data_IF_226951075295
#
_entry.id   IF_226951075295
#
_cell.length_a   1.000
_cell.length_b   1.000
_cell.length_c   1.000
_cell.angle_alpha   90.00
_cell.angle_beta   90.00
_cell.angle_gamma   90.00
#
_symmetry.space_group_name_H-M   'P 1'
#
loop_
_entity.id
_entity.type
_entity.pdbx_description
1 polymer ?
#
# COMPACT_ATOMS: atom_id res chain seq x y z
N UNK A 1 -75.91 57.43 -28.49
CA UNK A 1 -74.32 57.43 -27.92
C UNK A 1 -73.95 56.61 -28.53
N UNK A 2 -73.68 56.53 -29.55
CA UNK A 2 -71.62 55.86 -29.87
C UNK A 2 -71.46 54.59 -29.29
N UNK A 3 -71.58 53.86 -30.23
CA UNK A 3 -70.39 53.21 -30.75
C UNK A 3 -69.09 52.27 -30.38
N UNK A 4 -68.50 51.25 -30.16
CA UNK A 4 -68.31 50.22 -31.50
C UNK A 4 -67.95 49.45 -30.78
N UNK A 5 -68.09 47.88 -30.98
CA UNK A 5 -67.73 46.50 -30.86
C UNK A 5 -66.63 45.90 -31.71
N UNK A 6 -64.99 45.92 -30.77
CA UNK A 6 -64.21 44.87 -31.83
C UNK A 6 -62.81 44.54 -31.14
N UNK A 7 -62.55 43.53 -30.51
CA UNK A 7 -61.17 42.49 -29.91
C UNK A 7 -61.41 41.27 -29.69
N UNK A 8 -61.70 39.96 -30.34
CA UNK A 8 -60.56 39.45 -30.69
C UNK A 8 -59.65 38.94 -29.82
N UNK A 9 -59.62 37.72 -29.39
CA UNK A 9 -59.58 36.22 -30.36
C UNK A 9 -59.80 35.17 -28.91
N UNK A 10 -60.38 34.07 -29.94
CA UNK A 10 -60.07 32.70 -29.27
C UNK A 10 -58.86 32.25 -29.45
N UNK A 11 -58.63 31.13 -28.61
CA UNK A 11 -58.22 30.05 -28.47
C UNK A 11 -58.25 28.89 -27.80
N UNK A 12 -58.94 28.14 -28.12
CA UNK A 12 -58.99 26.40 -27.58
C UNK A 12 -57.72 25.80 -28.31
N UNK A 13 -56.97 24.91 -27.93
CA UNK A 13 -55.81 24.13 -28.73
C UNK A 13 -54.42 24.90 -29.10
N UNK A 14 -53.66 23.94 -28.39
CA UNK A 14 -53.07 22.98 -29.68
C UNK A 14 -51.41 22.25 -28.83
N UNK A 15 -51.83 21.01 -28.87
CA UNK A 15 -50.86 19.58 -29.03
C UNK A 15 -49.15 19.91 -28.65
N UNK A 16 -49.01 18.43 -27.95
CA UNK A 16 -47.61 17.67 -27.87
C UNK A 16 -47.39 18.01 -29.32
N UNK A 17 -46.06 18.45 -28.75
CA UNK A 17 -45.15 18.60 -30.37
C UNK A 17 -45.06 17.02 -30.32
N UNK A 18 -45.53 16.46 -31.46
CA UNK A 18 -44.45 15.08 -32.09
C UNK A 18 -43.89 15.29 -33.11
N UNK A 19 -42.90 16.12 -32.78
CA UNK A 19 -41.72 15.60 -33.93
C UNK A 19 -41.74 14.71 -34.92
N UNK A 20 -42.37 14.55 -35.99
CA UNK A 20 -42.57 13.61 -37.34
C UNK A 20 -41.03 13.84 -37.85
N UNK A 21 -40.35 12.75 -37.88
CA UNK A 21 -39.25 12.28 -38.68
C UNK A 21 -39.79 11.27 -39.99
N UNK A 22 -40.07 11.46 -40.61
CA UNK A 22 -40.26 10.36 -42.22
C UNK A 22 -39.44 9.66 -42.47
N UNK A 23 -39.02 8.62 -42.08
CA UNK A 23 -38.68 7.21 -42.80
C UNK A 23 -38.68 6.00 -41.93
N UNK A 24 -39.27 4.98 -42.64
CA UNK A 24 -39.65 4.14 -41.84
C UNK A 24 -39.58 3.07 -41.10
N UNK A 25 -38.55 3.62 -39.99
CA UNK A 25 -38.70 3.29 -38.45
C UNK A 25 -39.20 3.38 -37.41
N UNK A 26 -39.59 2.43 -36.86
CA UNK A 26 -40.59 3.09 -35.58
C UNK A 26 -39.92 4.29 -34.83
N UNK A 27 -39.73 5.34 -34.66
CA UNK A 27 -39.58 6.49 -33.64
C UNK A 27 -40.19 6.01 -32.37
N UNK A 28 -39.37 5.30 -31.55
CA UNK A 28 -39.72 5.02 -30.07
C UNK A 28 -39.53 6.20 -29.16
N UNK A 29 -41.02 6.84 -29.46
CA UNK A 29 -41.59 8.00 -28.54
C UNK A 29 -41.07 7.75 -27.35
N UNK A 30 -39.99 8.36 -26.85
CA UNK A 30 -39.61 8.22 -25.07
C UNK A 30 -40.58 8.76 -24.12
N UNK A 31 -40.78 8.23 -23.17
CA UNK A 31 -41.55 8.46 -22.67
C UNK A 31 -40.96 9.52 -20.92
N UNK A 32 -42.05 9.89 -20.28
CA UNK A 32 -41.48 10.75 -19.17
C UNK A 32 -41.48 10.03 -17.89
N UNK A 33 -40.54 10.48 -16.81
CA UNK A 33 -40.79 9.76 -15.59
C UNK A 33 -42.41 9.14 -15.40
N UNK A 34 -41.76 8.24 -14.51
CA UNK A 34 -42.75 7.52 -13.81
C UNK A 34 -44.17 7.21 -14.86
N UNK A 35 -43.37 6.88 -15.99
CA UNK A 35 -44.75 6.19 -17.00
C UNK A 35 -44.26 4.87 -17.14
N UNK A 36 -44.94 4.15 -17.85
CA UNK A 36 -44.55 2.58 -17.95
C UNK A 36 -43.65 2.60 -19.13
N UNK A 37 -42.75 1.27 -19.24
CA UNK A 37 -41.43 1.16 -19.80
C UNK A 37 -41.07 -0.53 -19.89
N UNK A 38 -40.82 -0.45 -21.24
CA UNK A 38 -40.61 -2.41 -21.18
C UNK A 38 -38.43 -2.25 -21.52
N UNK A 39 -38.22 -1.37 -21.47
CA UNK A 39 -36.36 -1.16 -21.72
C UNK A 39 -36.29 0.20 -21.65
N UNK A 40 -34.99 0.66 -21.53
CA UNK A 40 -34.34 1.62 -20.93
C UNK A 40 -34.51 2.83 -22.47
N UNK A 41 -34.34 2.22 -23.34
CA UNK A 41 -34.72 2.78 -24.75
C UNK A 41 -35.87 3.99 -24.86
N UNK A 42 -36.84 3.45 -24.05
CA UNK A 42 -37.89 3.89 -23.95
C UNK A 42 -38.31 5.32 -23.01
N UNK A 43 -37.70 5.21 -22.32
CA UNK A 43 -37.14 6.39 -21.23
C UNK A 43 -36.64 7.52 -21.47
N UNK A 44 -37.33 8.82 -21.59
CA UNK A 44 -36.27 10.17 -21.26
C UNK A 44 -34.87 10.31 -20.62
N UNK A 45 -35.25 9.76 -19.76
CA UNK A 45 -34.40 9.46 -18.41
C UNK A 45 -33.00 8.43 -18.66
N UNK A 46 -33.41 7.67 -19.74
CA UNK A 46 -32.54 6.91 -20.39
C UNK A 46 -32.69 5.56 -19.51
N UNK A 47 -33.72 4.98 -18.79
CA UNK A 47 -33.47 4.39 -17.41
C UNK A 47 -34.85 3.88 -16.60
N UNK A 48 -35.38 2.79 -17.07
CA UNK A 48 -36.60 1.79 -17.16
C UNK A 48 -36.37 0.58 -15.81
N UNK A 49 -36.65 0.97 -14.98
CA UNK A 49 -36.59 0.16 -13.55
C UNK A 49 -37.25 -0.97 -13.61
N UNK A 50 -36.61 -1.99 -13.40
CA UNK A 50 -36.84 -3.68 -13.85
C UNK A 50 -37.95 -4.05 -13.00
N UNK A 51 -38.02 -3.32 -11.65
CA UNK A 51 -39.15 -3.65 -11.14
C UNK A 51 -40.30 -3.21 -10.70
N UNK A 52 -40.67 -1.76 -10.77
CA UNK A 52 -41.61 -0.89 -11.44
C UNK A 52 -42.08 -0.99 -13.11
N UNK A 53 -41.64 -1.30 -13.98
CA UNK A 53 -41.56 -0.82 -14.90
C UNK A 53 -41.98 0.61 -15.37
N UNK A 54 -41.25 1.31 -15.01
CA UNK A 54 -41.37 2.73 -14.92
C UNK A 54 -40.20 3.06 -15.09
N UNK A 55 -40.32 4.50 -15.95
CA UNK A 55 -39.38 5.72 -16.16
C UNK A 55 -38.39 6.17 -14.94
N UNK A 56 -37.57 5.85 -14.55
CA UNK A 56 -37.04 7.12 -13.54
C UNK A 56 -35.70 7.58 -14.05
N UNK A 57 -35.37 8.83 -13.32
CA UNK A 57 -33.99 9.60 -13.04
C UNK A 57 -33.26 8.67 -12.86
N UNK A 58 -32.16 8.49 -13.23
CA UNK A 58 -30.73 7.51 -12.37
C UNK A 58 -30.30 8.51 -11.84
N UNK A 59 -29.89 7.76 -10.30
CA UNK A 59 -29.10 8.58 -9.24
C UNK A 59 -28.20 7.54 -8.96
N UNK A 60 -26.86 8.04 -8.43
CA UNK A 60 -26.08 6.89 -7.80
C UNK A 60 -26.51 6.50 -6.27
N UNK A 61 -27.47 6.12 -5.77
CA UNK A 61 -28.31 5.18 -4.48
C UNK A 61 -29.47 4.57 -5.23
N UNK A 62 -29.77 4.81 -6.49
CA UNK A 62 -31.32 3.66 -6.46
C UNK A 62 -30.80 1.97 -6.86
N UNK A 63 -29.64 1.73 -6.65
CA UNK A 63 -29.64 0.31 -6.39
C UNK A 63 -29.37 -0.23 -8.10
N UNK A 64 -29.30 0.29 -8.91
CA UNK A 64 -28.89 0.06 -10.54
C UNK A 64 -27.56 0.58 -11.08
N UNK A 65 -27.02 -0.22 -12.04
CA UNK A 65 -26.14 0.62 -12.86
C UNK A 65 -26.63 1.18 -13.91
N UNK A 66 -26.78 2.50 -14.17
CA UNK A 66 -27.55 2.78 -14.73
C UNK A 66 -26.59 4.28 -15.06
N UNK A 67 -27.17 5.35 -16.30
CA UNK A 67 -26.97 6.52 -16.43
C UNK A 67 -25.05 6.69 -16.83
N UNK A 68 -24.62 7.28 -15.79
CA UNK A 68 -23.20 7.25 -16.76
C UNK A 68 -22.40 6.42 -15.40
N UNK A 69 -22.87 5.60 -14.77
CA UNK A 69 -22.48 4.57 -13.69
C UNK A 69 -21.09 3.52 -14.51
N UNK A 70 -20.15 3.41 -13.76
CA UNK A 70 -18.91 2.05 -14.40
C UNK A 70 -19.09 0.97 -13.43
N UNK A 71 -20.04 1.08 -12.37
CA UNK A 71 -20.59 -0.04 -11.53
C UNK A 71 -21.68 0.60 -10.80
N UNK A 72 -22.71 -0.23 -10.04
CA UNK A 72 -23.57 -0.31 -9.59
C UNK A 72 -23.10 1.12 -8.40
N UNK A 73 -24.44 2.14 -8.48
CA UNK A 73 -24.15 3.54 -8.00
C UNK A 73 -22.95 3.78 -7.50
N UNK A 74 -22.34 3.94 -8.59
CA UNK A 74 -20.26 4.42 -8.07
C UNK A 74 -19.70 4.09 -9.73
N UNK A 75 -18.94 5.18 -9.78
CA UNK A 75 -18.06 5.63 -10.96
C UNK A 75 -18.21 6.51 -12.13
N UNK A 76 -18.03 6.60 -13.03
CA UNK A 76 -18.73 7.30 -14.07
C UNK A 76 -18.06 9.29 -14.04
N UNK A 77 -19.09 9.70 -13.89
CA UNK A 77 -19.78 10.91 -13.85
C UNK A 77 -19.05 11.19 -12.34
N UNK A 78 -18.57 12.87 -12.44
CA UNK A 78 -17.35 13.44 -11.28
C UNK A 78 -18.12 13.45 -10.04
N UNK A 79 -19.80 13.60 -10.01
CA UNK A 79 -20.84 13.38 -9.30
C UNK A 79 -21.34 12.63 -8.52
N UNK A 80 -21.14 10.63 -9.35
CA UNK A 80 -20.85 9.88 -8.31
C UNK A 80 -20.03 9.88 -7.50
N UNK A 81 -20.08 8.43 -6.37
CA UNK A 81 -18.96 8.62 -5.64
C UNK A 81 -18.19 7.60 -6.55
N UNK A 82 -17.04 7.18 -5.58
CA UNK A 82 -15.78 6.26 -6.45
C UNK A 82 -16.16 5.43 -5.93
N UNK A 83 -16.03 4.06 -7.29
CA UNK A 83 -15.95 2.57 -6.76
C UNK A 83 -14.93 2.09 -5.91
N UNK A 84 -15.54 1.05 -4.71
CA UNK A 84 -14.46 0.83 -4.15
C UNK A 84 -13.64 -0.55 -5.17
N UNK A 85 -12.90 -0.77 -4.20
CA UNK A 85 -12.15 -2.16 -4.80
C UNK A 85 -13.05 -3.34 -5.48
N UNK A 86 -12.30 -4.06 -6.52
CA UNK A 86 -13.21 -5.55 -7.42
C UNK A 86 -14.19 -4.70 -7.97
N UNK A 87 -15.02 -3.71 -7.63
CA UNK A 87 -15.93 -2.87 -8.47
C UNK A 87 -15.28 -2.61 -10.22
N UNK A 88 -15.97 -2.70 -11.25
CA UNK A 88 -15.97 -2.34 -12.49
C UNK A 88 -15.31 -0.82 -12.51
N UNK A 89 -14.73 -0.74 -13.52
CA UNK A 89 -14.62 0.89 -14.00
C UNK A 89 -14.11 1.04 -15.62
N UNK A 90 -14.25 1.68 -15.96
CA UNK A 90 -13.52 2.18 -17.21
C UNK A 90 -12.48 2.87 -17.31
N UNK A 91 -12.04 3.94 -16.46
CA UNK A 91 -11.06 4.79 -15.84
C UNK A 91 -10.63 4.66 -14.33
N UNK A 92 -9.17 5.43 -14.25
CA UNK A 92 -8.72 5.40 -13.22
C UNK A 92 -9.61 6.10 -12.41
N UNK A 93 -10.15 7.39 -12.62
CA UNK A 93 -11.23 8.44 -11.51
C UNK A 93 -12.56 7.62 -11.57
N UNK A 94 -13.21 6.55 -12.19
CA UNK A 94 -14.10 5.65 -11.43
C UNK A 94 -13.74 4.90 -10.07
N UNK A 95 -12.40 5.29 -9.73
CA UNK A 95 -12.16 4.23 -8.80
C UNK A 95 -11.61 5.01 -7.43
N UNK A 96 -11.87 4.73 -6.12
CA UNK A 96 -11.50 5.49 -4.81
C UNK A 96 -10.08 5.48 -4.47
N UNK A 97 -9.44 4.17 -5.42
CA UNK A 97 -7.48 4.28 -5.44
C UNK A 97 -7.50 4.96 -6.55
N UNK A 98 -8.11 5.46 -7.34
CA UNK A 98 -7.33 6.13 -8.69
C UNK A 98 -7.09 5.43 -9.50
N UNK A 99 -6.83 4.27 -9.63
CA UNK A 99 -6.42 3.33 -10.26
C UNK A 99 -7.51 2.00 -10.75
N UNK A 100 -7.88 1.94 -12.35
CA UNK A 100 -8.38 0.83 -12.87
C UNK A 100 -7.50 -0.15 -13.48
N UNK A 101 -7.59 -1.51 -13.14
CA UNK A 101 -6.85 -2.44 -13.60
C UNK A 101 -6.51 -2.68 -15.13
N UNK A 102 -5.65 -2.63 -15.97
CA UNK A 102 -4.81 -2.67 -17.44
C UNK A 102 -5.31 -4.11 -17.74
N UNK A 103 -6.35 -3.73 -18.73
CA UNK A 103 -6.91 -4.68 -19.77
C UNK A 103 -6.00 -6.36 -19.84
N UNK A 104 -4.23 -5.91 -19.85
CA UNK A 104 -3.70 -7.40 -19.68
C UNK A 104 -3.16 -8.07 -18.16
N UNK A 105 -4.26 -7.33 -17.22
CA UNK A 105 -3.77 -8.20 -15.94
C UNK A 105 -4.81 -8.52 -15.65
N UNK A 106 -5.16 -9.25 -14.51
CA UNK A 106 -6.19 -10.21 -13.74
C UNK A 106 -7.16 -9.31 -13.19
N UNK A 107 -7.24 -7.48 -13.09
CA UNK A 107 -7.96 -6.95 -12.54
C UNK A 107 -8.50 -6.19 -13.72
N UNK A 108 -8.55 -6.56 -14.73
CA UNK A 108 -8.76 -5.77 -16.21
C UNK A 108 -10.17 -4.80 -15.81
N UNK A 109 -10.17 -4.01 -15.90
CA UNK A 109 -11.72 -3.10 -15.75
C UNK A 109 -12.02 -2.88 -14.60
N UNK A 110 -11.51 -3.35 -13.52
CA UNK A 110 -11.83 -3.59 -11.86
C UNK A 110 -11.08 -2.51 -10.99
N UNK A 111 -11.54 -1.69 -10.36
CA UNK A 111 -10.79 -0.83 -9.59
C UNK A 111 -9.89 -1.68 -8.43
N UNK A 112 -8.83 -1.17 -8.37
CA UNK A 112 -7.58 -1.95 -7.72
C UNK A 112 -7.70 -1.55 -5.99
N UNK A 113 -7.31 -2.01 -5.35
CA UNK A 113 -6.93 -1.83 -3.40
C UNK A 113 -6.11 -0.64 -3.41
N UNK A 114 -4.73 -0.71 -4.31
CA UNK A 114 -4.11 0.62 -4.57
C UNK A 114 -4.00 0.46 -5.72
N UNK A 115 -2.52 1.55 -6.20
CA UNK A 115 -1.94 1.91 -7.40
C UNK A 115 -1.57 0.95 -7.79
N UNK A 116 -0.46 0.19 -7.03
CA UNK A 116 0.51 -0.78 -7.49
C UNK A 116 -0.11 -1.89 -7.93
N UNK A 117 -1.84 -1.87 -7.16
CA UNK A 117 -2.12 -3.30 -7.27
C UNK A 117 -2.86 -3.77 -8.37
N UNK A 118 -2.08 -3.59 -9.69
CA UNK A 118 -2.44 -4.04 -11.01
C UNK A 118 -1.65 -4.64 -11.67
N UNK A 119 -0.34 -4.31 -10.97
CA UNK A 119 1.09 -4.74 -12.77
C UNK A 119 0.98 -6.44 -12.21
N UNK A 120 2.44 -6.53 -12.68
CA UNK A 120 2.71 -8.07 -12.81
C UNK A 120 2.88 -8.65 -11.25
N UNK A 121 3.78 -9.83 -11.52
CA UNK A 121 4.86 -11.00 -10.35
C UNK A 121 4.40 -9.84 -8.97
N UNK A 122 3.93 -10.48 -7.92
CA UNK A 122 3.98 -9.71 -6.63
C UNK A 122 3.16 -8.33 -6.30
N UNK A 123 2.82 -8.15 -7.52
CA UNK A 123 2.01 -6.74 -7.55
C UNK A 123 0.30 -6.97 -7.79
N UNK A 124 -0.05 -8.42 -7.62
CA UNK A 124 -1.37 -9.24 -8.33
C UNK A 124 -1.05 -10.55 -7.07
N UNK A 125 -1.91 -11.11 -7.87
CA UNK A 125 -2.80 -12.59 -6.79
C UNK A 125 -1.62 -13.31 -6.86
N UNK A 126 -0.35 -13.42 -6.35
CA UNK A 126 0.50 -14.42 -6.09
C UNK A 126 1.84 -14.41 -4.55
N UNK A 127 0.68 -13.88 -3.33
CA UNK A 127 1.62 -13.96 -2.41
C UNK A 127 0.93 -15.08 -1.79
N UNK A 128 1.06 -14.92 -0.32
CA UNK A 128 0.74 -15.70 0.78
C UNK A 128 1.24 -17.45 0.52
N UNK A 129 0.80 -18.21 1.33
CA UNK A 129 1.10 -19.86 1.16
C UNK A 129 0.35 -20.46 0.19
N UNK A 130 -0.02 -20.19 -0.22
CA UNK A 130 -1.11 -20.76 -1.60
C UNK A 130 -0.72 -20.21 -3.13
N UNK A 131 -0.05 -19.19 -2.82
CA UNK A 131 0.61 -17.90 -3.71
C UNK A 131 -0.71 -17.78 -4.59
N UNK A 132 -1.68 -17.44 -3.77
CA UNK A 132 -3.49 -16.77 -4.63
C UNK A 132 -3.80 -15.94 -3.94
N UNK A 133 -3.01 -15.20 -2.93
CA UNK A 133 -3.81 -14.09 -2.04
C UNK A 133 -3.51 -12.44 -3.17
N UNK A 134 -3.94 -12.00 -3.07
CA UNK A 134 -3.69 -10.35 -3.35
C UNK A 134 -2.87 -10.23 -2.99
N UNK A 135 -1.34 -9.54 -3.10
CA UNK A 135 -0.17 -8.88 -2.92
C UNK A 135 -0.43 -7.73 -2.38
N UNK A 136 -1.89 -7.19 -2.55
CA UNK A 136 -2.22 -5.97 -1.94
C UNK A 136 -3.08 -6.12 -0.46
N UNK A 137 -3.84 -7.33 -0.16
CA UNK A 137 -4.59 -7.45 0.89
C UNK A 137 -3.64 -6.54 2.04
N UNK A 138 -4.72 -5.28 2.55
CA UNK A 138 -4.65 -5.33 4.18
C UNK A 138 -6.07 -5.53 4.84
N UNK A 139 -5.44 -5.95 6.04
CA UNK A 139 -6.58 -6.46 6.69
C UNK A 139 -6.47 -5.37 8.27
N UNK A 140 -8.22 -5.54 8.36
CA UNK A 140 -8.06 -4.29 9.70
C UNK A 140 -7.40 -4.89 10.78
N UNK A 141 -7.15 -4.04 11.89
CA UNK A 141 -6.71 -4.61 13.25
C UNK A 141 -7.12 -3.62 13.85
N UNK A 142 -8.02 -4.02 14.63
CA UNK A 142 -9.13 -3.08 15.61
C UNK A 142 -8.79 -1.75 16.73
N UNK A 143 -8.06 -1.91 16.87
CA UNK A 143 -7.35 -1.05 17.95
C UNK A 143 -7.92 -1.63 19.08
N UNK A 144 -7.31 -0.79 20.31
CA UNK A 144 -6.88 -1.34 21.70
C UNK A 144 -5.63 -0.76 21.40
N UNK A 145 -5.57 -0.84 23.59
CA UNK A 145 -4.82 -1.52 24.12
C UNK A 145 -3.43 -1.94 24.16
N UNK A 146 -1.81 -2.10 24.28
CA UNK A 146 -0.94 -3.05 24.40
C UNK A 146 0.62 -2.67 25.00
N UNK A 147 1.14 -2.96 25.93
CA UNK A 147 2.45 -3.05 26.29
C UNK A 147 3.87 -2.53 25.02
N UNK A 148 4.16 -1.19 24.63
CA UNK A 148 5.00 -1.66 23.50
C UNK A 148 6.26 -2.11 24.16
N UNK A 149 7.04 -2.81 23.29
CA UNK A 149 8.31 -3.57 23.63
C UNK A 149 7.95 -4.48 25.06
N UNK A 150 6.87 -5.14 24.83
CA UNK A 150 6.70 -5.46 26.48
C UNK A 150 7.05 -4.63 27.74
N UNK A 151 7.06 -3.82 27.62
CA UNK A 151 7.21 -2.73 29.15
C UNK A 151 6.03 -2.44 29.18
N UNK A 152 5.66 -2.40 30.75
CA UNK A 152 4.51 -2.10 31.62
C UNK A 152 4.52 -0.65 31.55
N UNK A 153 5.54 -0.19 31.47
CA UNK A 153 5.83 1.46 31.82
C UNK A 153 5.97 2.37 30.20
N UNK A 154 5.65 1.67 29.01
CA UNK A 154 5.13 2.05 27.16
C UNK A 154 3.76 1.79 27.55
N UNK A 155 2.87 1.71 28.16
CA UNK A 155 1.29 1.79 27.68
C UNK A 155 1.28 2.63 26.22
N UNK A 156 0.83 1.68 25.01
CA UNK A 156 -0.02 2.62 23.98
C UNK A 156 -1.30 1.87 23.42
N UNK A 157 -2.14 2.59 23.34
CA UNK A 157 -3.96 2.41 22.74
C UNK A 157 -3.30 3.36 21.61
N UNK A 158 -3.94 1.95 20.12
CA UNK A 158 -4.25 3.00 19.01
C UNK A 158 -5.63 3.04 18.69
N UNK A 159 -5.82 3.71 17.85
CA UNK A 159 -7.43 3.31 17.04
C UNK A 159 -7.72 2.42 16.12
N UNK A 160 -8.69 1.90 15.60
CA UNK A 160 -8.56 0.94 14.02
C UNK A 160 -7.97 1.57 12.66
N UNK A 161 -7.17 0.12 12.62
CA UNK A 161 -6.62 0.70 11.40
C UNK A 161 -6.52 -0.38 10.30
N UNK A 162 -5.75 0.15 9.30
CA UNK A 162 -5.68 -1.68 8.12
C UNK A 162 -4.27 -1.56 7.91
N UNK A 163 -3.49 -2.73 8.27
CA UNK A 163 -2.47 -3.02 7.80
C UNK A 163 -1.82 -3.95 6.87
N UNK A 164 -0.69 -3.44 5.85
CA UNK A 164 -0.72 -4.47 4.53
C UNK A 164 -0.50 -6.34 5.15
N UNK A 165 -1.38 -6.91 5.04
CA UNK A 165 -1.06 -8.02 4.85
C UNK A 165 0.62 -8.94 5.02
N UNK A 166 0.93 -8.03 4.02
CA UNK A 166 2.36 -8.96 3.40
C UNK A 166 3.27 -7.14 3.41
N UNK A 167 4.39 -7.51 3.26
CA UNK A 167 5.55 -6.80 3.46
C UNK A 167 5.20 -6.00 1.88
N UNK A 168 5.99 -4.91 1.62
CA UNK A 168 5.80 -4.46 0.16
C UNK A 168 6.84 -5.55 -0.59
N UNK A 169 5.83 -5.62 -1.80
CA UNK A 169 7.01 -6.69 -3.00
C UNK A 169 7.72 -6.13 -3.75
N UNK A 170 8.85 -6.22 -4.14
CA UNK A 170 9.51 -5.70 -5.50
C UNK A 170 8.44 -5.65 -6.30
N UNK A 171 7.62 -6.54 -6.98
CA UNK A 171 6.45 -6.25 -7.91
C UNK A 171 5.68 -4.50 -7.55
N UNK A 172 5.62 -5.11 -6.28
CA UNK A 172 4.80 -3.34 -6.23
C UNK A 172 5.87 -1.85 -6.31
N UNK A 173 6.97 -2.03 -5.98
CA UNK A 173 7.98 -1.26 -6.41
C UNK A 173 8.18 -0.53 -7.81
N UNK A 174 8.20 -2.13 -8.28
CA UNK A 174 8.23 -1.77 -9.44
C UNK A 174 7.12 -1.52 -10.26
N UNK A 175 5.70 -1.84 -9.95
CA UNK A 175 4.72 -0.64 -10.51
C UNK A 175 5.02 0.37 -10.41
N UNK A 176 5.23 0.96 -9.11
CA UNK A 176 5.13 2.36 -9.35
C UNK A 176 6.48 3.47 -9.50
N UNK A 177 7.21 2.49 -9.39
CA UNK A 177 8.88 2.82 -10.22
C UNK A 177 8.57 3.39 -12.02
N UNK A 178 7.71 2.25 -13.05
CA UNK A 178 7.18 2.19 -14.14
C UNK A 178 6.43 3.25 -14.52
N UNK A 179 5.58 3.92 -13.18
CA UNK A 179 4.44 5.15 -13.06
C UNK A 179 5.13 6.31 -13.06
N UNK A 180 6.32 6.37 -13.44
CA UNK A 180 6.99 7.87 -12.99
C UNK A 180 8.21 7.32 -14.16
N UNK A 181 8.37 6.20 -15.00
CA UNK A 181 9.90 5.87 -15.77
C UNK A 181 10.92 5.80 -14.74
N UNK A 182 11.16 5.68 -13.37
CA UNK A 182 11.77 5.67 -12.46
C UNK A 182 12.54 6.80 -12.17
N UNK A 183 11.60 8.21 -12.78
CA UNK A 183 12.23 9.37 -12.15
C UNK A 183 11.01 9.81 -11.07
N UNK A 184 11.08 9.66 -9.69
CA UNK A 184 10.40 9.95 -9.12
C UNK A 184 10.55 11.14 -8.60
N UNK A 185 11.67 11.88 -8.34
CA UNK A 185 12.12 13.06 -7.90
C UNK A 185 11.58 13.97 -8.33
N UNK A 186 11.63 13.64 -10.17
CA UNK A 186 11.11 15.06 -10.90
C UNK A 186 9.40 14.77 -11.72
N UNK A 187 9.04 13.58 -11.19
CA UNK A 187 7.62 13.44 -11.64
C UNK A 187 7.01 13.19 -10.58
N UNK A 188 6.78 12.32 -9.19
CA UNK A 188 6.30 12.26 -8.54
C UNK A 188 5.70 13.14 -7.68
N UNK A 189 4.47 13.76 -7.74
CA UNK A 189 3.51 15.23 -7.26
C UNK A 189 2.84 14.57 -5.82
N UNK A 190 3.03 14.19 -4.80
CA UNK A 190 2.90 14.40 -3.72
C UNK A 190 2.52 15.49 -2.84
N UNK A 191 0.91 15.74 -2.71
CA UNK A 191 0.63 16.86 -2.41
C UNK A 191 1.20 16.95 -0.78
N UNK A 192 1.58 18.94 0.03
CA UNK A 192 2.15 18.38 1.09
C UNK A 192 0.72 17.79 2.57
N UNK A 193 1.77 17.07 2.85
CA UNK A 193 0.27 16.15 3.78
C UNK A 193 0.07 14.81 3.34
N UNK A 194 0.48 14.01 2.23
CA UNK A 194 -0.01 13.26 1.83
C UNK A 194 0.64 12.10 2.61
N UNK A 195 0.11 11.41 2.78
CA UNK A 195 0.17 9.99 3.12
C UNK A 195 0.21 10.23 5.05
N UNK A 196 -0.41 11.53 5.57
CA UNK A 196 -0.72 11.83 6.95
C UNK A 196 -1.25 11.00 7.40
N UNK A 197 -0.91 10.27 9.07
CA UNK A 197 -2.03 10.10 9.90
C UNK A 197 -2.75 10.71 9.85
N UNK A 198 -4.42 10.95 10.14
CA UNK A 198 -5.42 11.63 10.49
C UNK A 198 -5.73 12.08 11.77
N UNK A 199 -4.60 11.21 12.70
CA UNK A 199 -4.49 11.98 14.53
C UNK A 199 -3.25 11.89 14.74
N UNK A 200 -2.21 12.39 13.83
CA UNK A 200 -0.65 13.01 13.86
C UNK A 200 -0.59 14.20 12.96
N UNK A 201 -0.88 15.26 13.41
CA UNK A 201 -0.56 16.43 12.47
C UNK A 201 0.53 16.29 12.16
N UNK A 202 0.77 16.88 10.74
CA UNK A 202 2.62 17.09 10.14
C UNK A 202 3.46 15.64 10.03
N UNK A 203 2.28 14.07 10.08
CA UNK A 203 2.91 13.25 10.28
C UNK A 203 2.85 12.91 8.14
N UNK A 204 2.40 13.89 7.75
CA UNK A 204 2.13 13.52 5.82
C UNK A 204 3.55 14.19 5.24
N UNK A 205 4.14 13.64 4.17
CA UNK A 205 5.02 14.18 2.84
C UNK A 205 5.13 15.57 3.39
N UNK A 206 6.37 15.76 3.15
CA UNK A 206 7.25 17.33 2.85
C UNK A 206 7.80 17.43 2.09
N UNK A 207 7.58 18.12 0.96
CA UNK A 207 7.85 18.89 -0.65
C UNK A 207 9.47 18.52 -0.16
N UNK A 208 9.87 18.66 0.31
CA UNK A 208 11.72 18.84 0.98
C UNK A 208 12.45 17.27 0.48
N UNK A 209 11.51 15.61 0.87
CA UNK A 209 12.05 15.10 0.47
C UNK A 209 11.88 14.52 -0.90
N UNK A 210 11.44 15.69 -1.39
CA UNK A 210 10.91 14.81 -3.07
C UNK A 210 12.62 14.74 -3.38
N UNK A 211 13.80 15.88 -2.62
CA UNK A 211 15.33 15.70 -3.41
C UNK A 211 15.68 13.92 -3.11
N UNK A 212 15.06 13.70 -1.93
CA UNK A 212 15.84 11.98 -1.70
C UNK A 212 15.64 11.12 -2.57
N UNK A 213 14.72 11.09 -2.99
CA UNK A 213 13.84 9.75 -4.09
C UNK A 213 14.98 10.03 -5.37
N UNK A 214 14.94 8.56 -6.24
CA UNK A 214 15.87 8.54 -7.51
C UNK A 214 15.03 9.31 -8.19
N UNK A 215 16.43 10.07 -9.29
CA UNK A 215 16.07 10.92 -10.20
C UNK A 215 15.82 9.62 -11.46
N UNK A 216 15.79 8.75 -11.91
CA UNK A 216 15.75 7.69 -13.14
C UNK A 216 15.60 6.47 -12.88
N UNK A 217 15.41 5.55 -13.26
CA UNK A 217 15.59 4.06 -13.31
C UNK A 217 16.87 3.73 -13.05
N UNK A 218 17.86 4.38 -13.46
CA UNK A 218 19.05 4.06 -13.22
C UNK A 218 19.47 4.09 -11.84
N UNK A 219 19.21 5.23 -11.48
CA UNK A 219 19.78 5.88 -10.05
C UNK A 219 19.13 4.38 -9.23
N UNK A 220 17.92 4.53 -9.57
CA UNK A 220 17.03 3.20 -8.71
C UNK A 220 17.73 1.91 -8.76
N UNK A 221 18.14 1.47 -10.07
CA UNK A 221 18.52 -0.03 -10.09
C UNK A 221 19.72 0.42 -8.99
N UNK A 222 20.71 1.41 -9.35
CA UNK A 222 22.04 1.17 -8.20
C UNK A 222 21.87 1.45 -7.03
N UNK A 223 20.84 1.83 -6.82
CA UNK A 223 20.44 1.71 -4.93
C UNK A 223 19.58 0.80 -4.36
N UNK A 224 19.35 0.06 -4.98
CA UNK A 224 18.50 -0.94 -4.56
C UNK A 224 19.27 -2.42 -5.15
N UNK A 225 20.31 -2.47 -5.84
CA UNK A 225 21.43 -3.18 -6.44
C UNK A 225 22.61 -3.42 -5.27
N UNK A 226 23.41 -2.51 -6.15
CA UNK A 226 25.22 -2.90 -6.32
C UNK A 226 25.23 -1.14 -4.67
N UNK A 227 24.80 -0.36 -4.43
CA UNK A 227 24.64 0.31 -3.44
C UNK A 227 23.69 -0.37 -1.85
N UNK A 228 23.08 -1.32 -1.92
CA UNK A 228 22.46 -2.20 -1.05
C UNK A 228 23.61 -3.05 -0.27
N UNK A 229 24.49 -3.71 -1.66
CA UNK A 229 25.03 -4.65 -1.33
C UNK A 229 26.07 -4.33 -0.43
N UNK A 230 26.82 -5.27 0.39
CA UNK A 230 27.75 -5.41 0.56
C UNK A 230 29.35 -5.55 0.12
N UNK A 231 29.94 -4.47 0.52
CA UNK A 231 31.28 -3.85 -0.84
C UNK A 231 30.86 -3.28 -2.03
N UNK A 232 29.48 -3.07 -2.74
CA UNK A 232 29.18 -3.22 -4.03
C UNK A 232 28.77 -5.18 -4.56
N UNK A 233 29.28 -5.96 -3.89
CA UNK A 233 28.78 -7.06 -4.78
C UNK A 233 27.96 -8.15 -4.39
N UNK A 234 26.78 -7.84 -5.16
CA UNK A 234 25.42 -8.18 -5.23
C UNK A 234 25.47 -9.75 -5.04
N UNK A 235 26.58 -10.54 -5.40
CA UNK A 235 26.96 -12.27 -5.10
C UNK A 235 27.16 -12.34 -3.92
N UNK A 236 27.43 -11.28 -3.14
CA UNK A 236 28.19 -11.84 -1.39
C UNK A 236 27.01 -11.37 -0.25
N UNK A 237 26.71 -11.65 0.83
CA UNK A 237 26.14 -10.90 1.78
C UNK A 237 25.34 -9.80 2.33
N UNK A 238 24.83 -9.32 0.82
CA UNK A 238 23.94 -8.65 0.48
C UNK A 238 22.90 -8.50 -0.96
N UNK A 239 21.52 -9.21 -0.33
CA UNK A 239 21.01 -10.08 -1.47
C UNK A 239 19.92 -8.90 -1.60
N UNK A 240 20.04 -8.28 -2.72
CA UNK A 240 18.86 -7.48 -3.09
C UNK A 240 17.52 -8.41 -4.13
N UNK A 241 16.66 -8.70 -3.17
CA UNK A 241 15.85 -8.70 -4.08
C UNK A 241 15.18 -7.89 -5.17
N UNK A 242 15.64 -6.98 -5.17
CA UNK A 242 16.03 -5.85 -6.67
C UNK A 242 16.21 -6.83 -7.36
N UNK A 243 15.69 -6.88 -8.59
CA UNK A 243 16.43 -7.29 -10.14
C UNK A 243 16.09 -6.15 -10.81
N UNK A 244 17.25 -5.75 -12.36
CA UNK A 244 16.89 -4.88 -13.11
C UNK A 244 15.14 -5.17 -13.97
N UNK A 245 15.29 -7.04 -14.51
CA UNK A 245 14.27 -7.16 -14.89
C UNK A 245 13.29 -8.12 -13.59
N UNK A 246 12.11 -7.67 -14.05
CA UNK A 246 11.04 -8.23 -13.66
C UNK A 246 11.31 -10.64 -13.25
N UNK A 247 10.80 -10.78 -12.60
CA UNK A 247 11.45 -12.65 -12.47
C UNK A 247 10.75 -12.46 -11.19
N UNK A 248 10.96 -13.91 -10.70
CA UNK A 248 10.48 -14.51 -9.37
C UNK A 248 11.06 -13.74 -8.34
N UNK A 249 11.60 -12.95 -8.45
CA UNK A 249 11.89 -12.22 -7.07
C UNK A 249 10.51 -11.10 -6.58
N UNK A 250 9.81 -10.64 -8.16
CA UNK A 250 8.76 -9.66 -7.53
C UNK A 250 8.47 -10.13 -6.56
N UNK A 251 7.68 -10.93 -6.24
CA UNK A 251 6.89 -11.80 -5.03
C UNK A 251 8.01 -11.56 -3.66
N UNK A 252 9.10 -11.09 -3.81
CA UNK A 252 9.52 -11.32 -2.51
C UNK A 252 9.65 -9.55 -2.11
N UNK A 253 9.80 -9.88 -0.61
CA UNK A 253 9.88 -8.07 0.26
C UNK A 253 11.04 -7.68 -0.65
N UNK A 254 10.47 -5.86 -1.20
CA UNK A 254 11.81 -5.19 -1.29
C UNK A 254 12.32 -4.87 0.06
N UNK A 255 13.98 -5.73 -0.07
CA UNK A 255 14.58 -5.12 0.80
C UNK A 255 15.39 -3.86 0.03
N UNK A 256 16.22 -3.45 0.65
CA UNK A 256 16.84 -2.46 0.13
C UNK A 256 16.20 -1.21 -0.38
N UNK A 257 15.41 -0.85 0.03
CA UNK A 257 14.34 0.14 0.04
C UNK A 257 15.01 1.57 1.24
N UNK A 258 14.84 2.66 0.62
CA UNK A 258 14.65 3.68 1.73
C UNK A 258 13.97 3.99 2.37
N UNK A 259 14.12 4.78 3.33
CA UNK A 259 12.45 5.06 3.94
C UNK A 259 11.59 6.39 3.16
N UNK A 260 12.61 7.35 2.36
CA UNK A 260 11.84 8.18 1.40
C UNK A 260 10.88 7.97 0.57
N UNK A 261 11.74 6.56 -0.43
CA UNK A 261 10.92 5.84 -0.96
C UNK A 261 9.81 5.04 -0.81
N UNK A 262 10.06 4.40 0.18
CA UNK A 262 8.77 3.76 0.76
C UNK A 262 7.58 4.28 1.40
N UNK A 263 8.20 5.51 1.90
CA UNK A 263 6.77 6.41 2.75
C UNK A 263 6.11 7.03 1.00
N UNK A 264 6.78 7.40 0.29
CA UNK A 264 6.53 7.84 -1.00
C UNK A 264 5.08 7.11 -1.95
N UNK A 265 6.34 5.19 -1.83
CA UNK A 265 5.12 4.63 -2.30
C UNK A 265 3.60 4.70 -1.40
N UNK A 266 3.94 4.37 -0.24
CA UNK A 266 2.75 4.23 0.84
C UNK A 266 1.63 5.34 0.70
N UNK A 267 1.91 6.55 0.47
CA UNK A 267 1.10 7.61 -0.03
C UNK A 267 0.96 8.13 -1.28
N UNK A 268 1.66 7.58 -2.30
CA UNK A 268 1.10 7.66 -3.72
C UNK A 268 0.03 6.43 -3.59
N UNK A 269 0.09 5.53 -3.12
CA UNK A 269 -0.99 4.06 -3.25
C UNK A 269 -2.38 4.58 -2.23
N UNK A 270 -2.03 6.58 -1.72
CA UNK A 270 -3.08 5.99 -0.81
C UNK A 270 -3.57 5.71 0.52
N UNK A 271 -2.36 5.01 1.09
CA UNK A 271 -2.41 5.02 2.69
C UNK A 271 -1.24 5.92 3.26
N UNK A 272 -0.43 5.04 4.03
CA UNK A 272 0.96 5.68 4.75
C UNK A 272 1.75 5.01 5.36
N UNK A 273 2.84 5.60 6.14
CA UNK A 273 3.35 4.42 6.75
C UNK A 273 2.84 3.61 7.98
N UNK A 274 3.13 2.84 8.47
CA UNK A 274 2.47 2.56 10.13
C UNK A 274 3.36 3.24 11.30
N UNK A 275 2.67 3.59 12.04
CA UNK A 275 3.49 4.24 12.93
C UNK A 275 4.25 3.01 14.11
N UNK A 276 5.27 3.25 14.80
CA UNK A 276 5.72 1.68 16.05
C UNK A 276 4.77 1.54 16.63
N UNK A 277 3.83 2.13 16.87
CA UNK A 277 3.00 1.77 18.13
C UNK A 277 1.56 0.88 17.50
N UNK A 278 1.10 1.51 15.73
CA UNK A 278 0.66 0.54 15.27
C UNK A 278 0.82 -0.93 14.67
N UNK A 279 2.08 -0.69 14.33
CA UNK A 279 3.33 -2.08 14.14
C UNK A 279 3.28 -2.89 15.29
N UNK A 280 3.39 -2.57 16.24
CA UNK A 280 4.19 -3.07 17.79
C UNK A 280 2.40 -3.50 18.01
N UNK A 281 1.34 -2.91 18.25
CA UNK A 281 -0.29 -3.52 18.37
C UNK A 281 -0.55 -5.10 17.43
N UNK A 282 -0.28 -4.71 16.24
CA UNK A 282 -0.59 -5.40 15.06
C UNK A 282 0.55 -7.15 15.22
N UNK A 283 1.97 -7.12 15.67
CA UNK A 283 3.11 -7.90 15.55
C UNK A 283 2.52 -8.73 17.10
N UNK A 284 2.67 -7.93 18.66
CA UNK A 284 2.03 -8.35 19.55
C UNK A 284 0.57 -8.94 19.83
N UNK A 285 0.11 -8.91 19.04
CA UNK A 285 -1.93 -9.26 19.36
C UNK A 285 -2.50 -8.49 20.24
N UNK A 286 -1.73 -7.02 20.36
CA UNK A 286 -2.63 -6.12 21.12
C UNK A 286 -2.52 -6.40 23.08
N UNK A 287 -3.61 -6.70 23.69
CA UNK A 287 -3.31 -6.51 24.86
C UNK A 287 -2.60 -8.56 25.14
N UNK A 288 -2.38 -9.23 24.50
CA UNK A 288 -2.18 -10.35 24.68
C UNK A 288 -0.15 -10.41 24.54
N UNK A 289 -0.12 -9.09 24.48
CA UNK A 289 1.74 -8.75 24.33
C UNK A 289 2.68 -9.90 23.91
N UNK A 290 1.83 -10.46 22.96
CA UNK A 290 3.29 -11.26 22.01
C UNK A 290 4.47 -11.44 22.03
N UNK A 291 5.32 -12.10 22.15
CA UNK A 291 6.48 -11.99 21.96
C UNK A 291 6.84 -11.97 20.53
N UNK A 292 6.12 -13.03 19.59
CA UNK A 292 5.97 -13.33 18.34
C UNK A 292 4.94 -12.89 17.73
N UNK A 293 4.93 -13.11 16.18
CA UNK A 293 3.43 -12.71 16.02
C UNK A 293 2.64 -13.75 16.13
N UNK A 294 3.06 -15.19 16.15
CA UNK A 294 2.25 -16.30 16.29
C UNK A 294 2.25 -16.60 17.70
N UNK A 295 2.86 -16.46 18.63
CA UNK A 295 2.65 -16.13 20.23
C UNK A 295 3.71 -15.99 21.09
N UNK A 296 3.76 -16.58 22.28
CA UNK A 296 4.76 -16.67 22.57
C UNK A 296 6.47 -17.93 22.81
N UNK A 297 5.66 -19.12 21.53
CA UNK A 297 6.89 -20.38 22.33
C UNK A 297 7.97 -19.44 20.88
N UNK A 298 9.02 -19.97 21.57
CA UNK A 298 10.39 -19.81 20.69
C UNK A 298 10.28 -20.71 19.32
N UNK A 299 10.80 -20.13 18.30
CA UNK A 299 10.66 -21.15 17.12
C UNK A 299 12.12 -21.58 17.12
N UNK A 300 12.44 -22.83 17.16
CA UNK A 300 13.27 -23.97 16.89
C UNK A 300 13.67 -25.08 15.88
N UNK A 301 14.93 -24.82 15.04
CA UNK A 301 15.60 -25.41 13.89
C UNK A 301 15.69 -26.97 14.46
N UNK A 302 14.88 -28.02 13.60
CA UNK A 302 13.81 -27.53 12.08
C UNK A 302 12.65 -28.10 12.29
N UNK A 303 11.99 -27.83 13.77
CA UNK A 303 10.81 -27.99 13.94
C UNK A 303 9.70 -27.03 13.51
N UNK A 304 10.45 -25.91 13.67
CA UNK A 304 9.55 -24.52 13.44
C UNK A 304 10.03 -23.63 11.96
N UNK A 305 10.80 -24.37 11.53
CA UNK A 305 11.20 -24.05 9.87
C UNK A 305 9.79 -23.27 8.98
N UNK A 306 8.69 -24.02 9.21
CA UNK A 306 7.46 -23.35 8.83
C UNK A 306 6.61 -21.89 9.24
N UNK A 307 7.13 -21.94 10.41
CA UNK A 307 6.30 -20.50 11.29
C UNK A 307 7.16 -19.48 11.08
N UNK A 308 8.66 -19.05 10.42
CA UNK A 308 9.11 -17.63 10.62
C UNK A 308 10.47 -17.96 9.27
N UNK A 309 10.39 -17.11 8.52
CA UNK A 309 11.83 -16.83 7.67
C UNK A 309 13.00 -15.90 8.10
N UNK A 310 13.50 -16.27 8.73
CA UNK A 310 14.78 -16.13 9.74
C UNK A 310 15.99 -17.16 9.89
N UNK A 311 16.91 -16.76 11.06
CA UNK A 311 18.46 -17.55 11.53
C UNK A 311 17.42 -17.56 12.79
N UNK A 312 17.42 -19.25 12.62
CA UNK A 312 16.81 -19.93 14.11
C UNK A 312 17.68 -20.96 15.01
N UNK A 313 17.42 -21.20 16.35
CA UNK A 313 18.27 -21.54 16.93
C UNK A 313 18.62 -22.90 17.20
N UNK A 314 19.21 -24.02 16.79
CA UNK A 314 19.23 -25.24 16.64
C UNK A 314 19.92 -26.59 18.20
N UNK A 315 19.23 -26.58 18.50
CA UNK A 315 19.63 -26.91 20.71
C UNK A 315 20.22 -28.04 20.20
N UNK A 316 20.50 -28.81 18.87
CA UNK A 316 21.81 -29.83 19.08
C UNK A 316 22.57 -29.25 18.69
N UNK A 317 22.91 -27.81 18.57
CA UNK A 317 24.39 -27.58 17.75
C UNK A 317 24.55 -26.41 18.94
N UNK A 318 23.90 -26.06 20.06
CA UNK A 318 24.09 -24.91 20.89
C UNK A 318 23.52 -23.51 20.56
N UNK A 319 23.75 -22.43 20.76
CA UNK A 319 22.88 -21.08 20.07
C UNK A 319 23.55 -20.88 18.79
N UNK A 320 23.80 -21.75 17.52
CA UNK A 320 24.29 -21.87 16.45
C UNK A 320 23.37 -21.31 15.60
N UNK A 321 22.45 -20.45 15.18
CA UNK A 321 21.02 -19.86 14.43
C UNK A 321 21.37 -20.63 13.04
N UNK A 322 20.87 -21.61 12.46
CA UNK A 322 20.24 -21.70 11.25
C UNK A 322 19.09 -21.15 10.30
N UNK A 323 19.32 -20.85 8.92
CA UNK A 323 18.31 -20.29 8.46
C UNK A 323 17.41 -21.33 7.90
N UNK A 324 16.21 -20.76 7.93
CA UNK A 324 14.71 -21.59 7.64
C UNK A 324 14.12 -21.73 6.15
N UNK A 325 14.77 -20.47 5.09
CA UNK A 325 14.80 -20.74 3.83
C UNK A 325 15.97 -20.57 3.47
N UNK A 326 16.00 -21.47 2.38
CA UNK A 326 17.34 -21.97 2.05
C UNK A 326 18.29 -23.00 2.38
N UNK A 327 19.63 -23.01 2.55
CA UNK A 327 20.68 -23.84 2.91
C UNK A 327 20.06 -23.64 4.71
N UNK A 328 21.06 -24.18 5.83
CA UNK A 328 20.90 -24.12 6.49
C UNK A 328 21.94 -23.32 7.42
N UNK A 329 22.81 -22.71 6.74
CA UNK A 329 24.05 -21.93 6.51
C UNK A 329 24.12 -21.19 5.61
N UNK A 330 24.20 -19.67 5.80
CA UNK A 330 24.51 -19.10 5.05
C UNK A 330 26.26 -19.60 4.82
N UNK A 331 25.93 -19.53 2.80
CA UNK A 331 27.50 -19.10 2.25
C UNK A 331 27.36 -17.57 1.66
N UNK A 332 28.36 -17.59 1.11
CA UNK A 332 28.45 -16.11 0.33
C UNK A 332 28.11 -16.09 -0.76
N UNK A 333 27.57 -17.34 -1.43
CA UNK A 333 26.97 -16.92 -2.70
C UNK A 333 25.13 -17.29 -2.59
N UNK A 334 24.74 -17.33 -1.32
CA UNK A 334 23.45 -17.25 -0.84
C UNK A 334 22.50 -16.13 -1.64
N UNK A 335 22.76 -15.13 -2.00
CA UNK A 335 22.31 -13.66 -2.05
C UNK A 335 20.78 -13.90 -1.53
N UNK A 336 19.78 -13.26 -2.75
CA UNK A 336 18.08 -13.58 -2.25
C UNK A 336 17.79 -14.98 -1.35
N UNK A 337 18.25 -16.23 -1.97
CA UNK A 337 17.57 -17.46 -1.53
C UNK A 337 17.17 -17.32 0.03
N UNK A 338 18.03 -16.81 1.11
CA UNK A 338 17.36 -16.75 2.07
C UNK A 338 16.22 -15.68 2.58
N UNK A 339 15.59 -14.79 1.44
CA UNK A 339 14.62 -14.10 1.84
C UNK A 339 13.59 -14.90 1.20
N UNK A 340 12.55 -15.25 1.71
CA UNK A 340 11.30 -16.33 1.15
C UNK A 340 10.24 -14.81 0.46
N UNK A 341 9.37 -15.63 -0.25
CA UNK A 341 8.08 -14.51 -1.15
C UNK A 341 7.41 -14.33 0.13
N UNK A 342 6.63 -13.21 0.07
CA UNK A 342 6.32 -12.69 1.34
C UNK A 342 4.87 -13.85 1.43
N UNK A 343 5.01 -14.06 3.03
CA UNK A 343 3.61 -14.88 3.43
C UNK A 343 3.80 -16.08 3.36
N UNK A 344 4.75 -16.67 3.01
CA UNK A 344 4.88 -18.43 2.66
C UNK A 344 4.93 -19.60 3.72
N UNK A 345 4.83 -18.61 5.33
CA UNK A 345 5.16 -18.83 6.28
C UNK A 345 3.90 -18.91 7.49
N UNK A 346 3.82 -19.76 8.29
CA UNK A 346 2.51 -20.14 8.79
C UNK A 346 2.26 -19.02 10.14
N UNK A 347 3.33 -18.79 10.84
CA UNK A 347 3.69 -17.98 12.04
C UNK A 347 3.16 -16.65 11.96
N UNK A 348 1.76 -16.06 11.41
CA UNK A 348 1.06 -15.19 11.21
C UNK A 348 0.66 -14.27 12.66
N UNK A 349 0.39 -13.22 12.62
CA UNK A 349 -0.33 -12.12 14.02
C UNK A 349 -1.41 -12.45 14.05
N UNK A 350 -2.16 -12.24 15.24
CA UNK A 350 -3.47 -12.19 15.48
C UNK A 350 -4.73 -12.15 14.37
N UNK A 351 -4.35 -11.09 13.82
CA UNK A 351 -5.15 -10.62 12.72
C UNK A 351 -4.55 -11.40 11.22
N UNK A 352 -4.12 -12.00 11.35
CA UNK A 352 -3.79 -12.59 9.81
C UNK A 352 -2.67 -12.02 8.98
N UNK A 353 -1.74 -10.49 9.56
CA UNK A 353 -1.11 -10.17 9.01
C UNK A 353 0.46 -11.07 9.18
N UNK A 354 0.87 -11.10 7.80
CA UNK A 354 2.23 -12.32 8.11
C UNK A 354 3.55 -11.95 7.79
N UNK A 355 4.39 -12.74 8.32
CA UNK A 355 5.94 -11.95 8.38
C UNK A 355 5.93 -10.87 9.24
N UNK A 356 5.43 -10.37 10.37
CA UNK A 356 5.56 -9.13 11.30
C UNK A 356 6.93 -10.04 12.00
N UNK A 357 7.40 -11.34 12.38
CA UNK A 357 8.46 -11.87 12.77
C UNK A 357 9.22 -12.36 11.86
N UNK A 358 10.32 -11.98 12.06
CA UNK A 358 11.53 -12.39 10.52
C UNK A 358 11.09 -11.96 9.28
N UNK A 359 11.45 -12.59 8.15
CA UNK A 359 11.73 -12.01 6.90
C UNK A 359 12.64 -10.15 6.32
N UNK A 360 11.75 -9.37 6.75
CA UNK A 360 12.88 -8.40 7.13
C UNK A 360 12.60 -7.37 7.82
N UNK A 361 13.67 -6.70 8.40
CA UNK A 361 12.95 -5.65 9.29
C UNK A 361 12.06 -4.46 8.77
N UNK A 362 11.06 -3.83 9.18
CA UNK A 362 10.44 -3.23 8.62
C UNK A 362 10.06 -1.35 9.24
N UNK A 363 10.76 -0.48 8.39
CA UNK A 363 10.86 1.01 8.56
C UNK A 363 9.61 1.51 8.76
N UNK A 364 9.35 2.18 10.09
CA UNK A 364 8.45 3.09 10.77
C UNK A 364 8.19 4.74 10.28
N UNK A 365 7.42 4.87 10.33
CA UNK A 365 7.06 6.39 10.46
C UNK A 365 8.11 7.19 11.44
N UNK A 366 7.97 6.43 12.77
CA UNK A 366 8.88 7.15 13.80
C UNK A 366 10.17 7.36 13.37
N UNK A 367 10.84 8.74 14.13
CA UNK A 367 12.30 9.05 14.12
C UNK A 367 12.95 8.54 15.09
N UNK A 368 12.55 8.14 16.20
CA UNK A 368 13.03 7.13 17.58
C UNK A 368 12.11 6.78 18.83
N UNK A 369 12.58 6.38 19.67
CA UNK A 369 11.40 5.74 20.31
C UNK A 369 10.80 6.98 21.59
N UNK A 370 9.33 6.58 21.76
CA UNK A 370 8.62 7.31 22.40
C UNK A 370 8.89 6.82 23.82
N UNK A 371 10.13 7.07 24.68
CA UNK A 371 10.49 6.55 25.96
C UNK A 371 9.76 6.85 27.18
N UNK A 372 8.54 7.69 26.84
CA UNK A 372 7.96 7.98 28.00
C UNK A 372 6.56 8.47 28.17
N UNK A 373 5.91 8.45 28.63
CA UNK A 373 4.59 8.67 28.70
C UNK A 373 3.44 7.36 28.15
N UNK A 374 1.72 7.28 28.51
CA UNK A 374 0.96 7.08 27.55
C UNK A 374 1.01 7.25 26.22
N UNK A 375 1.19 6.60 25.23
CA UNK A 375 0.86 6.66 23.66
C UNK A 375 -0.37 6.40 23.67
N UNK A 376 -1.09 7.66 22.82
CA UNK A 376 -2.27 7.57 22.28
C UNK A 376 -2.29 7.78 20.73
N UNK A 377 -2.48 7.03 20.02
CA UNK A 377 -1.77 7.15 18.23
C UNK A 377 -0.82 8.45 18.27
N UNK A 378 0.17 7.42 18.43
CA UNK A 378 1.17 8.42 18.69
C UNK A 378 2.65 8.25 17.83
N UNK A 379 3.34 9.25 17.25
CA UNK A 379 4.35 8.81 16.77
C UNK A 379 5.34 9.94 16.76
N UNK A 380 6.50 9.51 17.15
CA UNK A 380 7.59 10.91 16.99
C UNK A 380 8.08 10.91 15.23
N UNK A 381 7.72 12.23 15.24
CA UNK A 381 7.91 12.91 13.97
C UNK A 381 8.54 14.05 13.55
N UNK A 382 9.26 14.63 14.53
CA UNK A 382 10.59 15.07 14.76
C UNK A 382 11.46 14.59 13.84
N UNK A 383 11.63 15.14 12.49
CA UNK A 383 11.93 14.83 11.27
C UNK A 383 12.62 16.11 10.78
N UNK A 384 14.34 16.01 10.89
CA UNK A 384 15.08 16.95 10.14
C UNK A 384 14.75 17.35 8.63
N UNK A 385 14.55 18.64 7.80
CA UNK A 385 14.87 18.82 6.59
C UNK A 385 16.34 18.09 6.26
N UNK A 386 15.84 16.90 4.88
CA UNK A 386 17.28 16.90 4.42
C UNK A 386 17.66 17.85 3.80
N UNK A 387 19.39 17.91 4.24
CA UNK A 387 20.07 18.82 3.18
C UNK A 387 19.46 19.49 1.90
N UNK A 388 19.09 20.50 1.59
CA UNK A 388 18.73 20.85 0.10
C UNK A 388 20.18 21.11 -0.75
N UNK A 389 20.85 20.19 -0.99
CA UNK A 389 22.15 20.52 -1.82
C UNK A 389 22.24 19.11 -2.59
N UNK A 390 22.08 19.55 -4.11
CA UNK A 390 22.68 18.84 -5.09
C UNK A 390 23.39 17.75 -4.63
N UNK A 391 23.21 16.73 -4.77
CA UNK A 391 24.16 15.24 -4.90
C UNK A 391 24.99 15.31 -3.45
N UNK A 392 24.10 14.27 -2.67
CA UNK A 392 24.17 13.10 -1.62
C UNK A 392 24.45 12.18 -2.25
N UNK A 393 26.30 11.60 -2.94
CA UNK A 393 26.08 10.68 -3.63
C UNK A 393 25.64 9.47 -3.13
N UNK A 394 25.13 8.79 -4.24
CA UNK A 394 24.69 7.67 -3.97
C UNK A 394 25.99 6.44 -3.61
N UNK A 395 27.03 6.97 -4.28
CA UNK A 395 28.06 6.14 -4.18
C UNK A 395 28.49 6.16 -2.53
N UNK A 396 28.43 7.16 -1.80
CA UNK A 396 28.69 7.20 -0.35
C UNK A 396 27.54 6.41 0.86
N UNK A 397 26.12 6.05 -0.14
CA UNK A 397 25.59 5.00 0.62
C UNK A 397 25.85 3.58 0.10
N UNK A 398 26.89 3.29 -0.75
CA UNK A 398 27.37 1.75 -0.74
C UNK A 398 27.87 1.35 0.44
N UNK A 399 27.14 0.30 1.17
CA UNK A 399 28.18 -0.29 2.01
C UNK A 399 29.56 -0.93 2.02
N UNK A 400 30.40 -0.18 2.38
CA UNK A 400 31.52 -0.11 2.50
C UNK A 400 32.28 -1.21 3.41
N UNK A 401 31.38 -1.57 4.07
CA UNK A 401 31.35 -2.57 4.99
C UNK A 401 32.43 -2.15 6.33
N UNK A 402 32.24 -0.97 6.64
CA UNK A 402 33.16 -0.27 7.32
C UNK A 402 32.52 0.80 8.33
N UNK A 403 30.99 0.79 7.46
CA UNK A 403 30.10 1.27 9.00
C UNK A 403 29.52 0.74 10.35
N UNK A 404 30.59 1.33 10.97
CA UNK A 404 30.05 1.40 12.58
C UNK A 404 29.13 1.81 12.56
N UNK A 405 27.82 1.46 12.99
CA UNK A 405 26.29 2.23 13.48
C UNK A 405 26.73 3.21 13.99
N UNK A 406 27.74 3.35 15.04
CA UNK A 406 28.04 4.06 16.27
C UNK A 406 28.95 4.95 15.77
N UNK A 407 29.62 5.85 14.25
CA UNK A 407 30.42 6.76 14.38
C UNK A 407 29.43 7.98 13.90
N UNK A 408 29.22 8.70 15.32
CA UNK A 408 28.54 10.15 15.07
C UNK A 408 29.22 11.18 14.06
N UNK A 409 29.02 10.35 13.06
CA UNK A 409 28.93 11.50 11.87
C UNK A 409 27.22 11.99 11.67
N UNK A 410 26.88 13.47 11.35
CA UNK A 410 25.37 14.11 11.86
C UNK A 410 24.94 13.49 11.43
N UNK A 411 23.90 12.28 11.57
CA UNK A 411 22.72 12.32 10.34
C UNK A 411 21.94 13.27 9.98
N UNK A 412 22.45 14.12 9.26
CA UNK A 412 21.32 14.84 8.41
C UNK A 412 20.37 15.04 8.38
N UNK A 413 19.52 13.44 8.14
CA UNK A 413 18.26 13.88 7.88
C UNK A 413 17.61 12.90 9.33
N UNK A 414 18.29 12.45 9.93
CA UNK A 414 17.80 11.43 11.18
C UNK A 414 17.98 9.93 10.80
N UNK A 415 17.37 9.77 11.82
CA UNK A 415 17.52 7.86 11.67
C UNK A 415 15.40 7.50 12.19
N UNK A 416 15.35 6.50 11.69
CA UNK A 416 13.95 5.74 12.33
C UNK A 416 13.94 4.32 12.67
N UNK A 417 12.94 3.94 13.29
CA UNK A 417 12.69 2.48 13.72
C UNK A 417 12.64 1.87 12.86
N UNK A 418 13.12 0.74 13.31
CA UNK A 418 13.42 -0.90 12.48
C UNK A 418 12.43 -1.70 13.37
N UNK A 419 11.78 -2.98 13.00
CA UNK A 419 11.14 -3.81 13.89
C UNK A 419 10.95 -4.89 13.06
N UNK A 420 10.12 -5.92 13.90
CA UNK A 420 10.23 -7.19 13.17
C UNK A 420 11.04 -7.99 13.35
N UNK A 421 12.49 -7.99 13.44
CA UNK A 421 13.78 -8.96 13.25
C UNK A 421 13.92 -9.28 11.32
N UNK A 422 14.56 -10.11 11.19
CA UNK A 422 14.60 -10.06 9.83
C UNK A 422 14.88 -11.63 9.19
N UNK A 423 15.47 -12.13 8.38
CA UNK A 423 15.90 -13.09 8.06
C UNK A 423 17.27 -13.50 8.30
N UNK A 424 18.09 -12.49 8.36
CA UNK A 424 19.36 -12.21 9.20
C UNK A 424 19.67 -12.37 10.48
N UNK A 425 20.31 -13.23 10.81
CA UNK A 425 21.22 -13.72 12.22
C UNK A 425 21.41 -12.24 13.21
N UNK A 426 21.69 -11.30 13.06
CA UNK A 426 21.91 -10.36 13.87
C UNK A 426 20.47 -9.63 14.21
N UNK A 427 19.32 -9.76 13.38
CA UNK A 427 18.36 -9.36 13.96
C UNK A 427 17.48 -9.93 14.19
N UNK A 428 17.14 -10.22 15.73
CA UNK A 428 16.41 -11.20 16.62
C UNK A 428 14.77 -11.15 16.10
N UNK A 429 13.97 -12.40 16.26
CA UNK A 429 12.73 -11.88 15.44
C UNK A 429 11.90 -11.76 16.57
N UNK A 430 11.78 -11.22 17.53
CA UNK A 430 11.27 -10.88 19.06
C UNK A 430 10.37 -9.58 18.63
N UNK A 431 9.16 -9.58 18.43
CA UNK A 431 8.37 -8.27 18.31
C UNK A 431 8.67 -6.95 19.45
N UNK A 432 9.02 -7.51 20.29
CA UNK A 432 9.72 -6.83 21.67
C UNK A 432 10.99 -5.73 20.73
N UNK A 433 12.11 -6.45 20.16
CA UNK A 433 12.81 -5.53 19.42
C UNK A 433 12.52 -4.48 18.87
N UNK A 434 13.19 -3.44 19.31
CA UNK A 434 13.27 -2.09 18.24
C UNK A 434 14.79 -2.39 17.85
N UNK A 435 14.96 -1.02 16.48
CA UNK A 435 16.18 -0.96 16.02
C UNK A 435 15.89 0.88 15.84
N UNK A 436 16.56 1.64 16.62
CA UNK A 436 16.40 2.74 16.42
C UNK A 436 17.62 3.56 15.41
N UNK A 437 17.34 4.76 15.25
CA UNK A 437 18.30 5.75 14.83
C UNK A 437 19.36 5.05 13.11
N UNK A 438 18.33 4.09 12.66
CA UNK A 438 18.15 3.87 11.49
C UNK A 438 18.41 4.81 9.83
N UNK A 439 19.58 5.28 9.09
CA UNK A 439 19.86 6.65 8.47
C UNK A 439 18.56 6.30 7.20
N UNK A 440 17.70 7.33 6.99
CA UNK A 440 16.51 7.17 6.02
C UNK A 440 17.28 7.30 4.59
N UNK A 441 18.24 8.01 4.23
CA UNK A 441 18.75 8.30 3.40
C UNK A 441 19.70 6.83 2.42
N UNK A 442 19.99 5.85 3.59
CA UNK A 442 20.64 4.48 3.15
C UNK A 442 19.68 3.50 2.59
N UNK A 443 19.89 2.80 1.97
CA UNK A 443 19.56 1.70 2.26
C UNK A 443 20.15 0.42 3.12
N UNK A 444 19.77 -0.77 3.69
CA UNK A 444 19.56 -1.88 4.18
C UNK A 444 19.25 -3.04 3.05
N UNK A 445 19.86 -4.00 3.26
CA UNK A 445 20.22 -5.19 2.81
C UNK A 445 19.13 -6.02 3.60
N UNK A 446 18.75 -5.97 5.26
CA UNK A 446 17.20 -6.42 5.73
C UNK A 446 16.55 -5.33 6.12
N UNK A 447 16.62 -4.25 5.34
CA UNK A 447 15.06 -3.38 5.86
C UNK A 447 14.40 -3.14 4.08
N UNK A 448 12.84 -3.56 4.51
CA UNK A 448 11.82 -3.31 4.24
C UNK A 448 11.07 -2.25 4.77
N UNK A 449 9.35 -2.38 4.06
CA UNK A 449 8.38 -2.40 5.15
C UNK A 449 7.05 -2.55 4.38
N UNK A 450 5.97 -1.80 5.08
CA UNK A 450 4.95 -2.24 4.86
C UNK A 450 4.18 -1.10 5.08
N UNK A 451 2.90 -1.21 4.19
CA UNK A 451 1.78 0.37 4.15
C UNK A 451 0.68 -0.02 5.07
N UNK A 452 0.43 0.73 6.07
CA UNK A 452 -1.05 1.18 6.63
C UNK A 452 -2.39 2.37 6.39
N UNK A 453 -3.20 1.70 6.62
CA UNK A 453 -4.45 2.88 6.09
C UNK A 453 -5.75 2.83 7.34
N UNK A 454 -6.16 4.27 7.23
CA UNK A 454 -7.06 4.26 8.51
C UNK A 454 -8.13 3.41 7.99
#
# INVERSE_FOLDING_TARGET
>A
MASDPNALDDELGTTDEALTASDGGVTQVKVANGKACTADAGCRSGFCNPKTHLCRTPTAKDGFRNGTETDVDCGGAATNPRCAAGKTCATATDCGSAACGAATSEFAGKCLVAKSCGGGRGANNTCGLTHTDSCCASLPAPGGSYMRYQNPDLPATVSPFKLDKFEVTVGRVRTFLAAFGGNLRGKLNLPPGAGAHPLIPGSGWRSSFNMRLPGSMAEANMRYTTACAYGGVTSQWGAPTWSNTAGTNDDKPINCIDWYTLFALCAWEGGRMPTDAEWGFAAMGGDENRTFAWGNSEPYYPMDIGLVNAGIADPAWGYDLKFTVGGPYATRTDGAKHIAAVGTHTGNGKWGHADLSGSMLELMLDSGELVQGECVDCANIDWPDPPQVAGYPVEWAIMDGNDTWSNGATQPDGGRILRGGSWHPDHPVGNYYNFGNYPVWRTYFAAGGRCARD
#
